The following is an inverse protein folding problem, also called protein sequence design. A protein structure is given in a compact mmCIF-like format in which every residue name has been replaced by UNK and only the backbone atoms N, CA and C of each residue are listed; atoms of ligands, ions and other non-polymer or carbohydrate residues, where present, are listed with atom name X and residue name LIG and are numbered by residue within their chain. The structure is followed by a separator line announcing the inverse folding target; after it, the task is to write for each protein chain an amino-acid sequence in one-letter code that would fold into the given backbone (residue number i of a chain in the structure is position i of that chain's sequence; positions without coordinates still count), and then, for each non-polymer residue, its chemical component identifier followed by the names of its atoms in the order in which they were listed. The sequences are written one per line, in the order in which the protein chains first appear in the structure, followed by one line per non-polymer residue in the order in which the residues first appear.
data_IF_966856493969
#
_entry.id   IF_966856493969
#
_cell.length_a   1.000
_cell.length_b   1.000
_cell.length_c   1.000
_cell.angle_alpha   90.00
_cell.angle_beta   90.00
_cell.angle_gamma   90.00
#
_symmetry.space_group_name_H-M   'P 1'
#
loop_
_entity.id
_entity.type
_entity.pdbx_description
1 polymer ?
#
# COMPACT_ATOMS: atom_id res chain seq x y z
N UNK A 1 -6.45 16.14 -11.05
CA UNK A 1 -5.03 16.65 -11.70
C UNK A 1 -4.29 15.46 -10.99
N UNK A 2 -3.10 14.78 -11.95
CA UNK A 2 -1.81 14.13 -11.90
C UNK A 2 -0.94 14.42 -11.45
N UNK A 3 0.02 13.96 -9.97
CA UNK A 3 0.57 14.85 -9.06
C UNK A 3 0.39 15.81 -8.09
N UNK A 4 -1.03 15.40 -7.88
CA UNK A 4 -1.73 16.72 -6.42
C UNK A 4 -1.96 15.82 -5.76
N UNK A 5 -2.85 14.88 -5.91
CA UNK A 5 -3.52 13.95 -4.89
C UNK A 5 -2.76 12.76 -4.73
N UNK A 6 -1.65 12.92 -3.04
CA UNK A 6 -0.24 11.73 -3.17
C UNK A 6 -0.99 11.12 -1.70
N UNK A 7 -2.55 11.23 -1.39
CA UNK A 7 -2.90 10.52 -0.41
C UNK A 7 -4.26 10.54 -0.86
N UNK A 8 -4.63 8.70 -0.31
CA UNK A 8 -5.87 8.26 0.12
C UNK A 8 -6.47 7.50 1.40
N UNK A 9 -7.49 7.77 2.01
CA UNK A 9 -8.39 6.91 2.76
C UNK A 9 -9.34 5.88 2.55
N UNK A 10 -9.50 4.79 2.30
CA UNK A 10 -10.50 3.90 2.35
C UNK A 10 -11.37 4.26 3.74
N UNK A 11 -12.51 4.28 3.79
CA UNK A 11 -13.03 3.57 4.76
C UNK A 11 -14.37 2.76 4.84
N UNK A 12 -14.55 1.95 5.82
CA UNK A 12 -15.62 1.07 5.43
C UNK A 12 -15.56 0.03 6.80
N UNK A 13 -17.03 -0.61 6.81
CA UNK A 13 -16.89 -1.80 8.60
C UNK A 13 -16.58 -2.88 7.57
N UNK A 14 -16.14 -3.56 8.79
CA UNK A 14 -15.20 -5.17 8.65
C UNK A 14 -16.58 -5.98 8.42
N UNK A 15 -16.88 -6.38 7.12
CA UNK A 15 -18.49 -7.22 6.84
C UNK A 15 -18.17 -8.48 7.65
N UNK A 16 -19.17 -9.46 8.28
CA UNK A 16 -19.44 -10.19 8.43
C UNK A 16 -18.69 -11.51 7.72
N UNK A 17 -18.93 -11.32 5.93
CA UNK A 17 -17.87 -11.77 5.01
C UNK A 17 -16.45 -12.24 5.02
N UNK A 18 -16.06 -11.21 5.74
CA UNK A 18 -14.48 -11.04 5.89
C UNK A 18 -14.01 -11.94 7.15
N UNK A 19 -14.57 -12.34 7.86
CA UNK A 19 -13.95 -13.58 9.15
C UNK A 19 -13.44 -14.66 8.57
N UNK A 20 -12.52 -14.85 9.59
CA UNK A 20 -11.58 -16.11 9.63
C UNK A 20 -12.64 -17.12 10.39
N UNK A 21 -12.21 -18.37 10.54
CA UNK A 21 -12.04 -19.43 11.53
C UNK A 21 -11.90 -19.40 13.06
N UNK A 22 -11.07 -18.01 13.54
CA UNK A 22 -10.95 -17.45 14.91
C UNK A 22 -11.96 -16.37 14.87
N UNK A 23 -12.80 -16.00 14.06
CA UNK A 23 -14.03 -15.26 14.52
C UNK A 23 -13.54 -13.91 14.61
N UNK A 24 -12.42 -13.33 13.76
CA UNK A 24 -11.69 -12.21 13.04
C UNK A 24 -11.76 -12.20 12.18
N UNK A 25 -11.14 -10.54 11.68
CA UNK A 25 -10.85 -10.44 10.03
C UNK A 25 -10.09 -11.11 9.70
N UNK A 26 -10.06 -12.25 8.76
CA UNK A 26 -9.22 -13.10 7.87
C UNK A 26 -8.14 -11.55 7.07
N UNK A 27 -6.86 -12.46 7.15
CA UNK A 27 -5.67 -11.83 6.47
C UNK A 27 -6.06 -11.02 5.07
N UNK A 28 -6.39 -12.61 4.49
CA UNK A 28 -6.59 -11.81 3.07
C UNK A 28 -7.40 -10.31 2.95
N UNK A 29 -8.53 -10.84 3.84
CA UNK A 29 -9.55 -9.63 3.50
C UNK A 29 -8.21 -7.84 3.74
N UNK A 30 -7.67 -8.08 4.60
CA UNK A 30 -6.74 -6.83 4.60
C UNK A 30 -5.80 -6.87 3.52
N UNK A 31 -5.46 -7.40 3.36
CA UNK A 31 -4.70 -7.52 1.76
C UNK A 31 -5.09 -6.92 0.84
N UNK A 32 -6.41 -7.66 0.35
CA UNK A 32 -7.37 -6.57 -0.53
C UNK A 32 -7.75 -5.42 -0.40
N UNK A 33 -7.68 -5.01 1.20
CA UNK A 33 -7.92 -3.58 1.12
C UNK A 33 -6.63 -2.52 0.94
N UNK A 34 -5.91 -3.04 1.29
CA UNK A 34 -4.51 -2.67 0.85
C UNK A 34 -3.84 -2.32 -0.14
N UNK A 35 -4.48 -3.89 -1.44
CA UNK A 35 -4.25 -3.22 -2.92
C UNK A 35 -5.28 -2.56 -3.66
N UNK A 36 -6.47 -2.26 -2.77
CA UNK A 36 -7.14 -1.35 -3.24
C UNK A 36 -7.21 0.06 -2.81
N UNK A 37 -6.61 -0.12 -2.13
CA UNK A 37 -6.24 1.39 -1.03
C UNK A 37 -4.78 1.94 -2.28
N UNK A 38 -4.04 1.07 -2.52
CA UNK A 38 -2.97 0.99 -3.17
C UNK A 38 -2.83 1.93 -4.57
N UNK A 39 -3.52 0.70 -5.22
CA UNK A 39 -4.42 1.17 -6.37
C UNK A 39 -4.61 2.66 -6.89
N UNK A 40 -6.07 2.83 -6.06
CA UNK A 40 -6.59 3.95 -6.13
C UNK A 40 -5.85 5.40 -5.76
N UNK A 41 -5.07 5.64 -4.93
CA UNK A 41 -3.92 6.13 -4.50
C UNK A 41 -2.76 6.52 -5.98
N UNK A 42 -1.99 5.49 -6.35
CA UNK A 42 -1.19 5.19 -7.86
C UNK A 42 -2.00 5.33 -8.78
N UNK A 43 -3.38 5.24 -8.82
CA UNK A 43 -4.07 5.61 -10.47
C UNK A 43 -4.19 7.47 -9.92
N UNK A 44 -4.68 7.66 -8.77
CA UNK A 44 -4.96 8.92 -8.57
C UNK A 44 -3.67 9.82 -9.07
N UNK A 45 -2.96 9.49 -8.35
CA UNK A 45 -1.21 10.08 -8.42
C UNK A 45 -0.71 10.23 -9.99
N UNK A 46 -0.67 8.90 -10.53
CA UNK A 46 0.19 8.93 -11.60
C UNK A 46 -1.52 9.57 -13.06
N UNK A 47 -2.51 9.53 -12.86
CA UNK A 47 -3.75 9.79 -13.73
C UNK A 47 -3.58 8.57 -14.42
N UNK A 48 -3.34 7.47 -14.45
CA UNK A 48 -3.15 6.05 -14.74
C UNK A 48 -3.06 5.20 -14.84
N UNK A 49 -3.69 4.13 -15.74
CA UNK A 49 -3.83 2.38 -14.71
C UNK A 49 -2.63 1.93 -14.03
N UNK A 50 -2.82 1.03 -13.13
CA UNK A 50 -1.79 0.92 -12.64
C UNK A 50 -1.47 -0.74 -12.42
N UNK A 51 -0.36 -0.95 -11.77
CA UNK A 51 -0.58 -2.82 -11.86
C UNK A 51 0.71 -2.97 -10.61
N UNK A 52 0.51 -3.81 -9.89
CA UNK A 52 0.82 -4.30 -8.21
C UNK A 52 2.12 -4.85 -8.78
N UNK A 53 3.11 -4.19 -8.46
CA UNK A 53 4.56 -4.81 -8.86
C UNK A 53 5.17 -5.22 -7.35
N UNK A 54 4.78 -4.82 -6.29
CA UNK A 54 5.19 -5.75 -5.06
C UNK A 54 4.39 -5.25 -3.86
N UNK A 55 4.03 -6.26 -3.35
CA UNK A 55 3.19 -6.44 -1.88
C UNK A 55 4.35 -6.95 -1.05
N UNK A 56 4.70 -5.97 0.25
CA UNK A 56 5.17 -6.78 1.58
C UNK A 56 5.87 -5.64 2.49
N UNK A 57 6.67 -6.32 3.94
CA UNK A 57 6.69 -5.82 4.76
C UNK A 57 5.34 -6.01 5.84
N UNK A 58 4.20 -6.98 5.12
CA UNK A 58 3.06 -6.69 5.62
C UNK A 58 2.96 -7.50 7.32
N UNK A 59 3.13 -6.92 8.13
CA UNK A 59 2.77 -7.22 9.65
C UNK A 59 1.55 -6.69 10.12
N UNK A 60 0.95 -7.79 10.29
CA UNK A 60 -0.41 -8.12 11.26
C UNK A 60 -0.38 -7.65 12.69
N UNK A 61 -0.39 -6.34 13.27
CA UNK A 61 0.29 -6.04 15.03
C UNK A 61 -1.24 -5.81 15.44
N UNK A 62 -2.31 -6.09 15.30
CA UNK A 62 -3.89 -6.10 15.80
C UNK A 62 -4.85 -6.76 15.12
N UNK A 63 -5.34 -7.32 15.68
CA UNK A 63 -7.02 -8.22 15.27
C UNK A 63 -8.14 -6.87 14.95
N UNK A 64 -8.18 -7.35 13.82
CA UNK A 64 -9.78 -6.20 13.34
C UNK A 64 -10.76 -7.22 14.01
N UNK A 65 -11.82 -6.63 14.86
CA UNK A 65 -13.59 -7.14 14.51
C UNK A 65 -14.31 -7.03 13.64
N UNK A 66 -14.85 -7.93 13.35
CA UNK A 66 -16.45 -8.13 12.72
C UNK A 66 -16.95 -6.66 13.27
N UNK A 67 -17.43 -5.69 12.44
CA UNK A 67 -18.15 -4.61 12.70
C UNK A 67 -17.33 -3.16 13.16
N UNK A 68 -15.85 -3.59 13.61
CA UNK A 68 -15.06 -2.36 13.30
C UNK A 68 -15.49 -1.42 12.18
N UNK A 69 -15.08 -0.09 12.47
CA UNK A 69 -14.51 1.07 11.23
C UNK A 69 -13.49 0.42 10.62
N UNK A 70 -13.04 0.45 9.60
CA UNK A 70 -11.59 0.10 9.20
C UNK A 70 -11.13 1.51 8.54
N UNK A 71 -10.22 1.84 8.31
CA UNK A 71 -9.37 2.54 7.86
C UNK A 71 -8.14 2.55 7.30
N UNK A 72 -8.53 2.57 5.63
CA UNK A 72 -7.27 2.16 5.01
C UNK A 72 -6.59 3.23 3.89
N UNK A 73 -5.26 3.65 4.86
CA UNK A 73 -4.75 5.00 3.85
C UNK A 73 -3.59 4.40 3.79
N UNK A 74 -3.70 4.81 1.94
CA UNK A 74 -2.41 4.95 1.39
C UNK A 74 -1.27 6.05 0.74
N UNK A 75 -0.58 5.99 0.97
CA UNK A 75 0.58 7.58 0.40
C UNK A 75 1.27 7.49 0.11
N UNK A 76 2.07 7.94 -1.50
CA UNK A 76 2.86 7.74 -2.13
C UNK A 76 4.13 8.65 -1.03
N UNK A 77 5.32 7.75 -0.83
CA UNK A 77 6.55 7.93 0.23
C UNK A 77 7.60 8.20 -1.21
N UNK A 78 7.69 7.55 -2.89
CA UNK A 78 8.79 7.74 -3.56
C UNK A 78 8.43 7.19 -4.81
N UNK A 79 8.81 8.34 -5.53
CA UNK A 79 8.49 7.86 -7.14
C UNK A 79 9.78 7.38 -7.76
N UNK A 80 9.37 6.40 -8.83
CA UNK A 80 10.46 6.11 -9.57
C UNK A 80 10.48 7.05 -10.81
N UNK A 81 11.03 6.52 -12.24
CA UNK A 81 10.29 6.84 -13.90
C UNK A 81 9.01 6.44 -13.37
N UNK A 82 8.54 5.34 -13.30
CA UNK A 82 7.18 4.55 -14.04
C UNK A 82 6.24 4.13 -12.42
N UNK A 83 7.03 3.67 -11.48
CA UNK A 83 7.69 3.21 -10.39
C UNK A 83 6.74 3.92 -9.49
N UNK A 84 5.64 3.92 -8.25
CA UNK A 84 4.82 4.53 -7.31
C UNK A 84 5.38 3.75 -5.89
N UNK A 85 6.13 4.22 -4.87
CA UNK A 85 5.99 3.10 -4.00
C UNK A 85 5.11 4.00 -2.40
N UNK A 86 4.38 3.43 -1.94
CA UNK A 86 3.46 3.35 -0.99
C UNK A 86 3.32 3.21 0.13
N UNK A 87 3.20 3.82 1.17
CA UNK A 87 3.18 3.31 2.38
C UNK A 87 1.77 3.58 3.12
N UNK A 88 1.30 2.45 3.43
CA UNK A 88 -0.13 1.51 3.93
C UNK A 88 -0.35 1.26 5.27
N UNK A 89 -1.11 2.12 5.44
CA UNK A 89 -1.64 2.12 7.34
C UNK A 89 -2.95 1.82 7.33
N UNK A 90 -3.06 0.43 7.77
CA UNK A 90 -4.34 -0.17 8.33
C UNK A 90 -4.65 -0.03 9.66
N UNK A 91 -5.72 1.00 9.55
CA UNK A 91 -6.42 1.27 11.04
C UNK A 91 -8.01 0.81 11.56
N UNK A 92 -8.42 0.84 12.81
CA UNK A 92 -9.49 -0.25 12.92
C UNK A 92 -9.72 0.17 14.88
N UNK A 93 -10.83 0.31 14.63
CA UNK A 93 -11.73 0.52 15.84
C UNK A 93 -13.34 0.51 15.93
N UNK A 94 -13.78 0.54 17.52
CA UNK A 94 -15.40 0.63 17.18
C UNK A 94 -15.64 2.08 17.24
N UNK A 95 -16.55 1.76 15.50
CA UNK A 95 -17.04 2.96 15.07
C UNK A 95 -17.86 3.87 16.29
N UNK A 96 -18.55 3.72 16.95
CA UNK A 96 -19.18 4.44 18.58
C UNK A 96 -17.98 4.68 19.23
N UNK A 97 -16.67 5.19 19.13
CA UNK A 97 -15.23 5.49 19.42
C UNK A 97 -14.93 6.24 18.36
N UNK A 98 -13.94 7.18 19.10
CA UNK A 98 -13.06 8.02 17.66
C UNK A 98 -12.10 6.91 17.82
N UNK A 99 -11.52 6.45 18.70
CA UNK A 99 -9.62 5.84 18.59
C UNK A 99 -10.07 4.58 17.25
N UNK A 100 -8.91 4.78 16.85
CA UNK A 100 -8.60 3.80 15.32
C UNK A 100 -6.89 3.57 16.08
N UNK A 101 -6.81 2.04 15.93
CA UNK A 101 -5.63 1.45 16.26
C UNK A 101 -5.26 0.91 14.84
N UNK A 102 -3.57 1.78 14.98
CA UNK A 102 -3.23 0.57 14.15
C UNK A 102 -3.20 -0.82 14.14
N UNK A 103 -3.40 -1.76 13.15
CA UNK A 103 -3.62 -3.18 12.86
C UNK A 103 -2.63 -3.40 11.68
N UNK A 104 -2.22 -3.18 10.56
CA UNK A 104 -1.29 -2.94 9.68
C UNK A 104 -0.39 -1.95 8.79
N UNK A 105 0.90 -2.38 8.79
CA UNK A 105 1.56 -1.35 8.20
C UNK A 105 2.42 -2.22 7.10
N UNK A 106 2.41 -1.06 5.52
CA UNK A 106 3.42 -2.79 4.95
C UNK A 106 3.77 -1.35 3.78
N UNK A 107 4.59 -1.70 3.07
CA UNK A 107 5.00 -1.03 1.78
C UNK A 107 4.11 -1.86 0.62
N UNK A 108 3.67 -0.76 -0.52
CA UNK A 108 3.40 -1.39 -1.54
C UNK A 108 3.99 -0.84 -3.24
N UNK A 109 4.00 -1.55 -4.00
CA UNK A 109 4.94 -0.34 -5.53
C UNK A 109 3.77 -1.05 -5.96
N UNK A 110 3.56 0.17 -7.06
CA UNK A 110 2.80 0.07 -8.11
C UNK A 110 3.34 0.98 -9.23
N UNK A 111 3.14 0.04 -10.58
CA UNK A 111 3.42 0.33 -11.71
C UNK A 111 2.87 1.25 -12.73
N UNK A 112 2.95 2.65 -13.39
CA UNK A 112 1.69 2.75 -14.20
C UNK A 112 2.28 2.22 -15.55
N UNK A 113 1.36 1.76 -16.45
CA UNK A 113 1.83 1.27 -17.66
C UNK A 113 0.52 2.14 -18.39
N UNK A 114 0.74 1.65 -20.10
CA UNK A 114 0.21 1.97 -21.12
C UNK A 114 -1.04 1.04 -21.74
N UNK A 115 -1.58 1.47 -22.89
CA UNK A 115 -2.77 0.32 -23.03
C UNK A 115 -2.19 -0.67 -23.80
N UNK A 116 -0.99 -0.68 -24.14
CA UNK A 116 -0.35 -1.83 -24.94
C UNK A 116 0.51 -2.72 -23.38
N UNK A 117 0.39 -2.34 -21.92
CA UNK A 117 1.14 -3.15 -20.41
C UNK A 117 2.00 -2.66 -20.48
N UNK A 118 3.23 -1.60 -21.17
CA UNK A 118 4.38 -1.55 -20.79
C UNK A 118 4.34 0.02 -20.07
N UNK A 119 5.47 -0.53 -19.01
CA UNK A 119 5.83 1.04 -17.89
C UNK A 119 5.88 2.47 -18.48
N UNK A 120 4.66 3.17 -17.56
CA UNK A 120 4.65 4.44 -18.69
C UNK A 120 5.28 5.74 -17.31
N UNK A 121 5.48 7.15 -17.81
CA UNK A 121 6.01 7.87 -16.99
C UNK A 121 5.06 8.38 -15.68
N UNK A 122 5.14 8.35 -14.51
CA UNK A 122 4.28 9.15 -13.71
C UNK A 122 4.95 10.52 -12.63
N UNK A 123 4.43 11.31 -12.32
CA UNK A 123 4.63 12.66 -12.08
C UNK A 123 5.40 12.35 -10.98
N UNK A 124 6.99 12.85 -10.72
CA UNK A 124 7.76 13.37 -9.64
C UNK A 124 6.80 14.05 -8.43
N UNK A 125 7.34 13.05 -7.32
CA UNK A 125 6.70 13.17 -6.01
C UNK A 125 8.37 13.82 -5.51
N UNK A 126 8.76 15.07 -4.80
CA UNK A 126 9.64 15.72 -4.11
C UNK A 126 9.44 16.05 -2.61
N UNK A 127 9.81 15.52 -1.72
CA UNK A 127 9.40 15.69 -0.51
C UNK A 127 10.68 17.15 0.21
N UNK A 128 9.44 17.62 0.81
CA UNK A 128 9.64 19.14 1.31
C UNK A 128 9.99 19.04 3.41
N UNK A 129 9.27 18.25 3.87
CA UNK A 129 9.08 17.88 5.34
C UNK A 129 10.51 17.22 5.73
N UNK A 130 11.01 17.11 6.53
CA UNK A 130 11.79 16.04 7.12
C UNK A 130 11.70 14.78 7.36
N UNK A 131 9.77 14.53 8.24
CA UNK A 131 9.37 13.30 7.71
C UNK A 131 8.86 12.75 6.36
N UNK A 132 8.50 13.66 5.39
CA UNK A 132 8.30 13.44 4.30
C UNK A 132 10.08 12.51 3.21
N UNK A 133 10.94 13.12 3.85
CA UNK A 133 12.28 12.81 3.62
C UNK A 133 12.81 11.55 3.83
N UNK A 134 12.20 11.48 5.35
CA UNK A 134 12.65 10.35 5.74
C UNK A 134 12.03 9.12 5.20
N UNK A 135 10.83 9.22 5.14
CA UNK A 135 10.36 8.27 4.41
C UNK A 135 10.45 7.70 3.32
N UNK A 136 10.67 8.51 2.42
CA UNK A 136 11.03 8.57 0.87
C UNK A 136 12.50 8.26 1.12
N UNK A 137 13.24 8.39 1.97
CA UNK A 137 14.81 7.85 2.31
C UNK A 137 14.44 6.47 2.75
N UNK A 138 13.66 6.05 3.25
CA UNK A 138 13.23 4.67 3.80
C UNK A 138 12.75 3.47 2.70
N UNK A 139 11.94 4.46 1.60
CA UNK A 139 11.39 3.81 0.84
C UNK A 139 12.65 3.10 -0.23
N UNK A 140 13.10 3.98 -0.80
CA UNK A 140 14.55 3.72 -1.22
C UNK A 140 15.83 2.54 -0.62
N UNK A 141 15.92 2.79 0.38
CA UNK A 141 16.53 2.05 1.05
C UNK A 141 15.75 0.21 1.13
N UNK A 142 14.28 0.22 1.73
CA UNK A 142 13.99 -1.40 1.13
C UNK A 142 13.92 -2.10 -0.26
N UNK A 143 13.81 -0.58 -0.78
CA UNK A 143 13.66 -1.14 -2.32
C UNK A 143 15.19 -1.43 -2.69
N UNK A 144 16.48 -0.82 -2.67
CA UNK A 144 17.47 -1.76 -2.61
C UNK A 144 17.49 -2.89 -2.22
N UNK A 145 17.20 -3.30 -0.78
CA UNK A 145 17.31 -4.18 -0.02
C UNK A 145 16.51 -5.52 -0.98
N UNK A 146 15.14 -4.98 -1.17
CA UNK A 146 14.12 -6.14 -2.40
C UNK A 146 15.27 -6.48 -3.59
N UNK A 147 15.59 -5.77 -4.38
CA UNK A 147 16.56 -6.02 -5.42
C UNK A 147 17.61 -6.99 -4.97
N UNK A 148 18.44 -6.64 -3.80
CA UNK A 148 19.21 -8.10 -3.73
C UNK A 148 18.25 -9.21 -3.34
N UNK A 149 17.34 -8.88 -2.56
CA UNK A 149 16.52 -10.69 -2.13
C UNK A 149 15.95 -11.07 -3.87
N UNK A 150 15.84 -10.03 -4.54
CA UNK A 150 15.56 -10.63 -5.69
C UNK A 150 16.27 -11.46 -6.50
N UNK A 151 17.48 -10.97 -6.60
CA UNK A 151 18.62 -11.84 -7.14
C UNK A 151 18.76 -12.71 -6.59
N UNK A 152 18.87 -13.08 -5.23
CA UNK A 152 18.64 -14.50 -4.82
C UNK A 152 17.66 -15.28 -4.95
N UNK A 153 16.43 -14.89 -4.77
CA UNK A 153 15.09 -15.75 -5.40
C UNK A 153 15.16 -15.82 -6.64
N UNK A 154 15.75 -15.44 -7.75
CA UNK A 154 15.49 -16.00 -9.00
C UNK A 154 16.88 -17.55 -9.27
N UNK A 155 17.81 -17.46 -8.36
CA UNK A 155 18.88 -18.95 -7.96
C UNK A 155 17.68 -19.53 -7.88
N UNK A 156 16.67 -19.53 -7.13
CA UNK A 156 15.71 -20.46 -6.99
C UNK A 156 14.42 -20.83 -7.69
N UNK A 157 14.13 -19.92 -8.72
CA UNK A 157 12.85 -20.05 -9.74
C UNK A 157 13.65 -20.48 -11.16
N UNK A 158 15.31 -20.14 -11.03
CA UNK A 158 15.35 -21.31 -12.43
C UNK A 158 15.28 -22.74 -12.74
N UNK A 159 14.24 -22.91 -13.44
CA UNK A 159 14.32 -24.17 -14.05
C UNK A 159 14.47 -24.18 -15.65
#
# INVERSE_FOLDING_TARGET
MAGKEREITLRFLAEPADVNFGGKVHGGAVMKWIDLAAYACAAGWSGKYCITAYAGGIRFVKPIQVGNIVETSAKVIYTGRSSMHLGIDVRAGDPKNPERHLTTHCIVIMVAVDDSGNPTEVPEWVPETEYDIKLRDSAIRLMEMRKKIGAEMEAHVAI
#
